data_IF_670260625092
#
_entry.id   IF_670260625092
#
_cell.length_a   1.000
_cell.length_b   1.000
_cell.length_c   1.000
_cell.angle_alpha   90.00
_cell.angle_beta   90.00
_cell.angle_gamma   90.00
#
_symmetry.space_group_name_H-M   'P 1'
#
loop_
_entity.id
_entity.type
_entity.pdbx_description
1 polymer ?
#
# COMPACT_ATOMS: atom_id res chain seq x y z
N UNK A 1 -10.75 9.74 17.31
CA UNK A 1 -10.00 10.48 18.19
C UNK A 1 -10.18 12.08 17.84
N UNK A 2 -10.98 12.94 18.13
CA UNK A 2 -11.00 14.57 17.65
C UNK A 2 -10.13 15.28 17.98
N UNK A 3 -9.62 16.04 16.78
CA UNK A 3 -8.38 17.01 16.93
C UNK A 3 -8.60 18.39 16.68
N UNK A 4 -8.26 19.39 16.46
CA UNK A 4 -8.20 21.10 16.16
C UNK A 4 -7.05 20.42 14.50
N UNK A 5 -8.17 20.79 13.59
CA UNK A 5 -6.77 20.81 12.27
C UNK A 5 -6.50 22.12 11.90
N UNK A 6 -5.16 21.85 11.96
CA UNK A 6 -4.05 23.71 12.02
C UNK A 6 -4.28 23.64 10.41
N UNK A 7 -4.74 23.29 9.64
CA UNK A 7 -4.99 23.72 8.18
C UNK A 7 -6.07 24.91 8.04
N UNK A 8 -6.97 23.98 8.80
CA UNK A 8 -8.65 24.91 8.60
C UNK A 8 -9.10 25.77 9.87
N UNK A 9 -8.76 25.26 11.08
CA UNK A 9 -8.81 25.37 12.72
C UNK A 9 -10.15 24.80 12.98
N UNK A 10 -10.98 23.74 12.44
CA UNK A 10 -11.96 22.87 13.02
C UNK A 10 -11.96 22.35 13.48
N UNK A 11 -12.70 21.43 14.43
CA UNK A 11 -12.74 19.39 15.20
C UNK A 11 -12.82 18.81 14.04
N UNK A 12 -11.93 18.07 13.86
CA UNK A 12 -11.99 16.84 12.73
C UNK A 12 -12.09 15.09 13.71
N UNK A 13 -12.29 14.51 13.15
CA UNK A 13 -12.19 13.41 13.52
C UNK A 13 -11.32 12.66 12.36
N UNK A 14 -9.95 11.71 12.63
CA UNK A 14 -9.56 11.22 11.86
C UNK A 14 -10.47 9.90 10.95
N UNK A 15 -9.86 9.60 9.74
CA UNK A 15 -10.18 8.59 9.09
C UNK A 15 -9.29 7.64 9.23
N UNK A 16 -10.39 6.12 9.25
CA UNK A 16 -9.34 5.16 9.70
C UNK A 16 -8.14 4.86 8.37
N UNK A 17 -7.21 4.00 8.22
CA UNK A 17 -6.38 3.65 7.58
C UNK A 17 -6.93 2.95 6.74
N UNK A 18 -7.13 2.82 5.56
CA UNK A 18 -7.90 1.76 4.64
C UNK A 18 -6.32 0.25 4.63
N UNK A 19 -6.50 -0.40 5.02
CA UNK A 19 -4.94 -1.33 5.09
C UNK A 19 -5.51 -3.08 4.73
N UNK A 20 -5.05 -3.87 4.13
CA UNK A 20 -4.99 -5.03 3.82
C UNK A 20 -4.08 -5.60 4.55
N UNK A 21 -4.17 -7.18 4.77
CA UNK A 21 -3.85 -7.72 5.69
C UNK A 21 -3.10 -8.84 4.76
N UNK A 22 -3.34 -8.76 3.67
CA UNK A 22 -1.90 -9.63 2.94
C UNK A 22 -1.86 -9.25 1.57
N UNK A 23 -0.86 -9.56 0.84
CA UNK A 23 -0.97 -9.25 -1.04
C UNK A 23 -1.96 -9.94 -1.47
N UNK A 24 -2.88 -9.39 -2.68
CA UNK A 24 -3.70 -10.25 -3.82
C UNK A 24 -3.61 -11.04 -3.64
N UNK A 25 -1.77 -11.60 -4.55
CA UNK A 25 -1.54 -12.96 -4.77
C UNK A 25 -2.03 -13.98 -3.68
N UNK A 26 -1.67 -13.74 -2.09
CA UNK A 26 -1.87 -14.66 -1.05
C UNK A 26 -2.94 -14.62 -1.42
N UNK A 27 -4.28 -13.90 -1.30
CA UNK A 27 -5.34 -14.59 -1.76
C UNK A 27 -6.22 -15.63 -2.86
N UNK A 28 -4.80 -15.70 -3.62
CA UNK A 28 -5.11 -16.18 -4.81
C UNK A 28 -4.87 -18.01 -4.42
N UNK A 29 -3.81 -17.95 -3.83
CA UNK A 29 -3.25 -19.31 -3.23
C UNK A 29 -4.12 -20.38 -2.68
N UNK A 30 -3.80 -21.49 -3.24
CA UNK A 30 -4.14 -22.61 -2.86
C UNK A 30 -4.13 -23.17 -1.45
N UNK A 31 -4.99 -23.82 -0.74
CA UNK A 31 -4.78 -24.59 0.34
C UNK A 31 -3.39 -25.16 0.42
N UNK A 32 -2.41 -25.85 -0.65
CA UNK A 32 -1.56 -26.31 -0.89
C UNK A 32 -0.18 -25.44 -0.78
N UNK A 33 -0.33 -24.39 -1.58
CA UNK A 33 0.43 -23.09 -2.40
C UNK A 33 0.96 -22.14 -0.39
N UNK A 34 -0.50 -22.20 0.44
CA UNK A 34 -0.39 -21.60 1.16
C UNK A 34 0.26 -22.35 2.98
N UNK A 35 0.78 -23.38 2.04
CA UNK A 35 1.99 -24.33 2.79
C UNK A 35 2.94 -23.85 3.22
N UNK A 36 3.58 -23.14 1.66
CA UNK A 36 4.31 -21.99 1.32
C UNK A 36 4.79 -21.11 1.19
N UNK A 37 3.98 -20.68 1.82
CA UNK A 37 3.82 -19.05 2.44
C UNK A 37 3.80 -18.38 3.60
N UNK A 38 5.04 -17.58 4.52
CA UNK A 38 5.12 -17.07 5.35
C UNK A 38 4.61 -15.46 5.58
N UNK A 39 3.69 -15.31 5.87
CA UNK A 39 2.82 -13.93 6.54
C UNK A 39 3.16 -13.62 7.74
N UNK A 40 3.55 -11.89 8.01
CA UNK A 40 3.61 -11.24 9.09
C UNK A 40 2.94 -10.08 8.78
N UNK A 41 2.96 -9.51 9.88
CA UNK A 41 2.33 -7.63 9.78
C UNK A 41 2.72 -6.99 8.41
N UNK A 42 3.88 -6.88 8.16
CA UNK A 42 4.66 -6.16 7.09
C UNK A 42 5.58 -7.12 6.03
N UNK A 43 5.44 -8.06 5.94
CA UNK A 43 6.56 -9.28 5.16
C UNK A 43 5.55 -10.41 4.48
N UNK A 44 5.33 -10.80 3.58
CA UNK A 44 5.11 -12.09 2.64
C UNK A 44 6.38 -12.67 2.17
N UNK A 45 6.25 -13.68 1.77
CA UNK A 45 7.03 -15.06 0.97
C UNK A 45 6.22 -15.72 0.62
N UNK A 46 5.95 -16.28 -0.67
CA UNK A 46 5.56 -17.07 -1.02
C UNK A 46 6.71 -17.86 -2.22
N UNK A 47 7.26 -19.37 -1.99
CA UNK A 47 7.28 -20.27 -2.40
C UNK A 47 7.25 -21.34 -3.65
N UNK A 48 7.41 -21.55 -4.58
CA UNK A 48 6.81 -22.17 -5.47
C UNK A 48 8.33 -22.89 -5.93
N UNK A 49 8.13 -23.47 -7.05
CA UNK A 49 9.04 -24.67 -7.81
C UNK A 49 10.04 -24.04 -8.45
N UNK A 50 9.60 -22.96 -8.94
CA UNK A 50 9.99 -22.11 -10.14
C UNK A 50 10.64 -20.92 -9.44
N UNK A 51 9.99 -20.02 -8.27
CA UNK A 51 10.39 -18.75 -7.89
C UNK A 51 9.74 -18.33 -6.30
N UNK A 52 10.61 -17.80 -5.93
CA UNK A 52 10.14 -17.09 -4.49
C UNK A 52 9.03 -15.54 -4.83
N UNK A 53 8.37 -15.67 -4.45
CA UNK A 53 7.57 -14.29 -4.62
C UNK A 53 7.99 -13.49 -3.12
N UNK A 54 7.88 -12.04 -3.42
CA UNK A 54 8.20 -11.44 -2.35
C UNK A 54 7.45 -9.86 -2.00
N UNK A 55 6.70 -10.31 -1.08
CA UNK A 55 5.94 -8.21 -0.85
C UNK A 55 6.56 -8.16 0.45
N UNK A 56 6.17 -6.54 0.04
CA UNK A 56 6.39 -5.64 1.65
C UNK A 56 5.36 -4.87 1.59
N UNK A 57 4.81 -5.11 2.81
CA UNK A 57 3.52 -3.31 3.31
C UNK A 57 4.49 -2.45 3.48
N UNK A 58 3.86 -1.60 2.55
CA UNK A 58 4.01 0.28 2.40
C UNK A 58 2.58 0.61 2.44
N UNK A 59 3.16 1.88 3.12
CA UNK A 59 2.04 3.32 3.21
C UNK A 59 1.81 4.00 1.34
N UNK A 60 0.51 4.24 1.20
CA UNK A 60 0.23 4.77 0.11
C UNK A 60 -0.67 5.83 0.99
N UNK A 61 -0.52 7.16 0.19
CA UNK A 61 -1.00 8.88 0.97
C UNK A 61 -1.63 9.25 -0.43
N UNK A 62 -3.35 9.04 -0.26
CA UNK A 62 -4.01 9.52 -1.42
C UNK A 62 -4.71 10.86 -0.93
N UNK A 63 -4.00 11.86 -1.60
CA UNK A 63 -4.66 13.20 -1.90
C UNK A 63 -6.15 13.40 -1.99
N UNK A 64 -6.87 14.13 -0.90
CA UNK A 64 -8.30 14.50 -1.03
C UNK A 64 -8.16 16.44 -1.18
N UNK A 65 -8.61 16.46 -2.33
CA UNK A 65 -8.51 18.12 -2.74
C UNK A 65 -9.30 19.46 -2.28
N UNK A 66 -10.27 18.61 -1.64
CA UNK A 66 -11.28 19.70 -0.92
C UNK A 66 -11.49 18.93 0.65
N UNK A 67 -10.96 18.66 1.43
CA UNK A 67 -10.93 18.36 2.74
C UNK A 67 -9.02 18.71 3.11
N UNK A 68 -9.17 18.77 4.76
CA UNK A 68 -7.33 19.06 5.11
C UNK A 68 -6.86 17.60 5.26
N UNK A 69 -7.51 16.18 5.39
CA UNK A 69 -6.84 15.19 5.34
C UNK A 69 -6.82 14.29 4.46
N UNK A 70 -6.05 13.43 4.32
CA UNK A 70 -5.66 12.42 3.50
C UNK A 70 -6.19 11.24 3.38
N UNK A 71 -6.63 10.40 2.81
CA UNK A 71 -6.61 9.27 2.64
C UNK A 71 -5.26 7.89 2.61
N UNK A 72 -5.33 7.46 3.78
CA UNK A 72 -3.52 6.46 4.45
C UNK A 72 -4.55 5.31 3.87
N UNK A 73 -3.15 4.51 2.94
CA UNK A 73 -3.64 3.51 2.68
C UNK A 73 -2.43 2.54 2.84
N UNK A 74 -2.86 1.04 3.55
CA UNK A 74 -2.02 0.08 3.78
C UNK A 74 -1.73 -0.47 3.03
N UNK A 75 -1.09 -0.62 2.18
CA UNK A 75 -1.18 -1.66 0.69
C UNK A 75 0.20 -2.59 0.75
N UNK A 76 0.36 -3.79 -0.37
CA UNK A 76 1.25 -4.67 -0.43
C UNK A 76 1.86 -4.38 -2.09
N UNK A 77 3.56 -4.22 -2.14
CA UNK A 77 3.74 -4.39 -3.44
C UNK A 77 4.80 -5.46 -3.40
N UNK A 78 5.02 -5.84 -4.72
CA UNK A 78 6.08 -7.12 -4.83
C UNK A 78 7.71 -6.64 -4.84
N UNK A 79 8.75 -7.32 -4.42
CA UNK A 79 9.94 -6.73 -4.97
C UNK A 79 10.77 -7.97 -5.39
N UNK A 80 11.80 -7.23 -6.22
CA UNK A 80 12.76 -8.08 -6.35
C UNK A 80 13.62 -9.22 -5.68
N UNK A 81 13.80 -10.39 -5.52
CA UNK A 81 15.12 -11.33 -5.12
C UNK A 81 16.13 -9.50 -3.99
N UNK A 82 17.10 -9.29 -4.93
CA UNK A 82 17.69 -8.34 -4.43
C UNK A 82 17.14 -7.17 -3.22
N UNK A 83 16.40 -6.40 -3.69
CA UNK A 83 15.78 -5.59 -3.05
C UNK A 83 15.08 -6.07 -2.02
N UNK A 84 14.17 -7.08 -2.28
CA UNK A 84 13.49 -7.73 -0.74
C UNK A 84 14.68 -7.81 0.12
N UNK A 85 15.83 -8.37 -0.13
CA UNK A 85 16.57 -9.05 0.83
C UNK A 85 17.35 -8.01 1.63
N UNK A 86 17.91 -6.47 0.73
CA UNK A 86 18.92 -5.87 1.24
C UNK A 86 17.53 -4.47 2.51
N UNK A 87 16.31 -4.75 1.97
CA UNK A 87 15.27 -4.35 2.84
C UNK A 87 14.93 -5.01 4.12
N UNK A 88 14.58 -6.31 3.78
CA UNK A 88 15.25 -7.04 5.33
C UNK A 88 15.95 -7.14 6.34
N UNK A 89 17.45 -7.13 5.79
CA UNK A 89 18.67 -7.24 6.06
C UNK A 89 18.97 -5.96 7.08
N UNK A 90 18.56 -4.63 6.13
CA UNK A 90 18.20 -3.54 7.20
C UNK A 90 16.76 -3.44 7.70
N UNK A 91 15.77 -3.58 7.95
CA UNK A 91 14.40 -3.35 8.28
C UNK A 91 14.68 -2.73 10.08
N UNK A 92 15.48 -3.05 10.82
CA UNK A 92 15.88 -2.29 12.20
C UNK A 92 16.79 -1.46 12.11
N UNK A 93 17.39 -1.49 10.98
CA UNK A 93 18.62 0.04 10.78
C UNK A 93 17.98 0.90 10.93
N UNK A 94 17.97 1.89 12.10
CA UNK A 94 16.82 3.34 11.91
C UNK A 94 17.27 4.40 10.95
N UNK A 95 18.46 4.85 10.26
CA UNK A 95 19.07 5.46 9.16
C UNK A 95 19.16 4.81 7.90
N UNK A 96 18.39 3.37 7.63
CA UNK A 96 18.63 3.07 6.07
C UNK A 96 17.68 3.89 5.81
N UNK A 97 17.74 4.25 4.03
CA UNK A 97 17.26 4.85 3.48
C UNK A 97 17.49 4.00 1.66
N UNK A 98 16.55 3.67 1.20
CA UNK A 98 16.89 3.42 0.15
C UNK A 98 15.53 3.55 -0.95
N UNK A 99 15.67 3.26 -2.27
CA UNK A 99 14.42 3.34 -3.48
C UNK A 99 14.56 1.80 -4.28
N UNK A 100 13.63 1.33 -4.68
CA UNK A 100 12.88 0.10 -5.19
C UNK A 100 12.08 0.22 -6.23
N UNK A 101 12.50 -0.23 -7.43
CA UNK A 101 10.92 -0.48 -8.18
C UNK A 101 10.37 -1.93 -7.59
N UNK A 102 8.53 -1.81 -7.94
CA UNK A 102 7.96 -2.62 -7.34
C UNK A 102 6.93 -2.59 -7.89
N UNK A 103 5.43 -3.81 -7.47
CA UNK A 103 4.91 -3.75 -8.70
C UNK A 103 3.82 -3.83 -7.40
N UNK A 104 2.66 -3.10 -7.23
CA UNK A 104 1.26 -2.99 -6.72
C UNK A 104 0.56 -4.41 -6.67
N UNK A 105 0.47 -5.16 -5.20
CA UNK A 105 0.02 -6.71 -4.90
C UNK A 105 -1.43 -5.86 -4.22
N UNK A 106 -2.44 -5.34 -4.26
CA UNK A 106 -3.27 -4.81 -3.82
C UNK A 106 -4.65 -4.80 -4.63
N UNK A 107 -5.68 -5.32 -3.95
CA UNK A 107 -6.92 -5.32 -4.39
C UNK A 107 -7.61 -4.03 -4.18
N UNK A 108 -8.12 -3.11 -4.90
CA UNK A 108 -8.48 -2.19 -4.30
C UNK A 108 -10.05 -2.36 -5.07
N UNK A 109 -10.76 -2.35 -4.08
CA UNK A 109 -12.08 -2.55 -4.70
C UNK A 109 -13.07 -1.28 -5.62
N UNK A 110 -12.41 -0.26 -5.91
CA UNK A 110 -12.77 0.76 -6.40
C UNK A 110 -12.38 0.95 -7.99
N UNK A 111 -11.13 -0.29 -8.39
CA UNK A 111 -10.63 -0.27 -9.24
C UNK A 111 -11.18 -1.69 -9.89
N UNK A 112 -10.50 -1.62 -11.35
CA UNK A 112 -10.19 -3.08 -12.06
C UNK A 112 -8.81 -2.91 -12.57
N UNK A 113 -8.43 -4.02 -12.35
CA UNK A 113 -6.75 -3.89 -12.46
C UNK A 113 -6.33 -5.17 -13.95
N UNK A 114 -6.19 -5.00 -14.85
CA UNK A 114 -5.82 -5.89 -15.59
C UNK A 114 -4.15 -6.46 -15.59
N UNK A 115 -3.91 -5.76 -14.91
CA UNK A 115 -1.96 -5.69 -14.42
C UNK A 115 -2.01 -5.67 -13.57
N UNK A 116 -0.52 -5.87 -12.88
CA UNK A 116 -0.12 -5.03 -11.49
C UNK A 116 0.54 -3.60 -11.81
N UNK A 117 0.09 -2.80 -11.03
CA UNK A 117 0.78 -1.15 -11.47
C UNK A 117 2.16 -0.92 -11.17
N UNK A 118 3.23 -0.72 -11.98
CA UNK A 118 4.21 -0.39 -11.08
C UNK A 118 4.59 0.85 -10.51
N UNK A 119 5.64 0.62 -9.51
CA UNK A 119 5.76 1.59 -8.36
C UNK A 119 6.90 1.81 -7.88
N UNK A 120 7.26 3.14 -7.44
CA UNK A 120 8.64 3.07 -6.68
C UNK A 120 8.10 3.09 -5.44
N UNK A 121 9.43 2.44 -4.54
CA UNK A 121 8.99 2.26 -3.02
C UNK A 121 10.52 2.78 -2.41
N UNK A 122 10.20 3.71 -1.60
CA UNK A 122 10.86 4.62 -0.86
C UNK A 122 10.89 4.31 0.59
N UNK A 123 12.19 3.78 0.82
CA UNK A 123 12.25 3.36 1.99
C UNK A 123 12.70 4.26 2.87
N UNK A 124 12.28 5.04 3.94
CA UNK A 124 13.27 5.99 5.45
C UNK A 124 12.92 5.48 6.36
N UNK A 125 13.38 4.29 7.18
CA UNK A 125 13.22 3.62 8.02
C UNK A 125 13.63 5.05 9.49
N UNK A 126 13.59 6.24 9.77
CA UNK A 126 13.42 7.21 10.58
C UNK A 126 12.15 7.89 10.54
N UNK A 127 11.01 7.12 9.29
CA UNK A 127 9.53 7.69 9.58
C UNK A 127 8.85 6.71 9.86
N UNK A 128 8.54 5.08 9.47
CA UNK A 128 8.03 4.26 9.82
C UNK A 128 8.06 3.24 7.95
N UNK A 129 7.00 2.77 7.89
CA UNK A 129 7.02 1.73 6.80
C UNK A 129 6.91 2.61 5.42
N UNK A 130 7.85 1.72 4.20
CA UNK A 130 8.03 2.20 3.34
C UNK A 130 6.60 3.12 2.24
N UNK A 131 6.80 4.28 2.00
CA UNK A 131 6.01 4.66 0.84
C UNK A 131 6.09 4.07 -0.66
N UNK A 132 4.92 4.22 -1.25
CA UNK A 132 4.66 3.81 -2.33
C UNK A 132 4.17 4.59 -3.37
N UNK A 133 4.63 4.97 -4.33
CA UNK A 133 4.12 5.63 -5.80
C UNK A 133 3.91 4.94 -6.95
N UNK A 134 2.83 4.72 -7.31
CA UNK A 134 2.75 4.31 -8.79
C UNK A 134 3.39 5.05 -9.91
N UNK A 135 3.96 4.25 -10.84
CA UNK A 135 4.81 5.23 -12.31
C UNK A 135 3.26 6.07 -12.39
N UNK A 136 3.41 7.62 -12.97
CA UNK A 136 2.62 8.53 -13.30
C UNK A 136 2.73 7.80 -14.81
N UNK A 137 3.12 7.49 -15.58
CA UNK A 137 3.44 7.00 -17.15
C UNK A 137 2.68 5.62 -17.09
N UNK A 138 2.01 5.08 -16.13
CA UNK A 138 0.94 3.93 -16.02
C UNK A 138 -0.22 4.84 -16.62
N UNK A 139 -1.24 3.99 -17.62
CA UNK A 139 -2.08 4.74 -17.79
C UNK A 139 -3.47 3.70 -17.05
N UNK A 140 -3.58 4.41 -15.72
CA UNK A 140 -4.71 3.43 -15.31
C UNK A 140 -5.93 4.52 -14.13
N UNK A 141 -6.76 4.40 -14.13
CA UNK A 141 -7.84 5.13 -13.37
C UNK A 141 -7.12 5.61 -11.64
N UNK A 142 -6.37 4.71 -10.96
CA UNK A 142 -6.28 4.68 -10.15
C UNK A 142 -4.95 5.70 -9.82
N UNK A 143 -3.75 5.34 -11.14
CA UNK A 143 -3.00 6.26 -11.31
C UNK A 143 -3.19 7.84 -11.28
N UNK A 144 -4.50 8.27 -11.86
CA UNK A 144 -4.67 9.40 -12.34
C UNK A 144 -4.83 9.99 -11.13
N UNK A 145 -6.33 9.56 -10.67
CA UNK A 145 -6.25 9.65 -9.01
C UNK A 145 -5.20 10.13 -7.70
N UNK A 146 -4.82 9.47 -8.00
CA UNK A 146 -2.80 9.11 -7.06
C UNK A 146 -2.56 10.86 -7.55
N UNK A 147 -2.26 10.94 -8.80
CA UNK A 147 -1.65 12.43 -8.67
C UNK A 147 -2.52 13.62 -9.06
N UNK A 148 -3.54 13.48 -9.42
CA UNK A 148 -4.89 14.18 -9.26
C UNK A 148 -5.21 14.49 -8.20
N UNK A 149 -5.70 13.62 -7.48
CA UNK A 149 -6.79 13.44 -6.08
C UNK A 149 -8.18 13.36 -6.16
N UNK A 150 -8.24 13.02 -5.38
CA UNK A 150 -9.59 12.67 -4.89
C UNK A 150 -10.72 13.99 -4.10
N UNK A 151 -12.25 13.70 -4.09
CA UNK A 151 -13.14 14.32 -3.54
C UNK A 151 -13.09 13.85 -2.15
N UNK A 152 -13.52 14.54 -1.20
CA UNK A 152 -14.13 14.36 -0.30
C UNK A 152 -15.34 13.27 0.46
N UNK A 153 -15.98 13.76 -0.87
CA UNK A 153 -17.14 12.69 -1.11
C UNK A 153 -16.68 11.44 -1.33
N UNK A 154 -15.87 11.30 -2.86
CA UNK A 154 -14.92 9.85 -2.93
C UNK A 154 -14.03 9.37 -1.94
N UNK A 155 -13.43 9.85 -0.98
CA UNK A 155 -12.75 9.24 0.14
C UNK A 155 -13.67 8.52 0.97
N UNK A 156 -14.74 9.05 1.61
CA UNK A 156 -15.50 8.39 2.08
C UNK A 156 -16.66 7.58 1.50
N UNK A 157 -16.31 7.25 0.64
CA UNK A 157 -17.47 6.31 -0.46
C UNK A 157 -16.43 4.84 -0.06
N UNK A 158 -15.14 5.01 -0.29
CA UNK A 158 -14.09 4.05 -0.44
C UNK A 158 -14.09 3.82 0.88
N UNK A 159 -13.84 4.75 2.24
CA UNK A 159 -13.69 3.75 3.40
C UNK A 159 -14.91 2.96 3.70
N UNK A 160 -16.37 3.51 3.18
CA UNK A 160 -17.36 3.00 3.68
C UNK A 160 -17.72 1.83 3.06
N UNK A 161 -16.66 1.69 1.62
CA UNK A 161 -16.58 0.32 0.71
C UNK A 161 -16.38 -1.13 1.79
N UNK A 162 -14.65 -0.42 2.41
CA UNK A 162 -13.90 -1.26 2.91
C UNK A 162 -14.16 -1.63 4.36
N UNK A 163 -14.75 -0.91 5.46
CA UNK A 163 -15.36 -1.28 6.52
C UNK A 163 -16.67 -2.32 6.34
N UNK A 164 -17.79 -1.94 5.26
CA UNK A 164 -18.99 -2.48 4.91
C UNK A 164 -18.52 -3.69 4.42
N UNK A 165 -17.85 -3.91 3.48
CA UNK A 165 -17.36 -4.78 2.45
C UNK A 165 -17.45 -6.14 3.73
N UNK A 166 -18.28 -7.11 3.83
CA UNK A 166 -18.59 -8.82 4.24
C UNK A 166 -18.40 -9.38 3.79
#
# INVERSE_FOLDING_TARGET
MKYICECCGEEKEDWPALAYNAPYFYSCLSDEEMKNAKLTSDLCTVESPEETNRFIRAALIQEVTDDCRDLDYGVWVSLSEKSYTEYVENYDNKEFKAEYFGWLNTYLPDYDFSESIPTTVVVNNTIGRPFVFPHQSYEHPFVDDFYNGITKDEAEKRINRVLNSK
#
